data_IF_878601525012
#
_entry.id   IF_878601525012
#
_cell.length_a   1.000
_cell.length_b   1.000
_cell.length_c   1.000
_cell.angle_alpha   90.00
_cell.angle_beta   90.00
_cell.angle_gamma   90.00
#
_symmetry.space_group_name_H-M   'P 1'
#
loop_
_entity.id
_entity.type
_entity.pdbx_description
1 polymer ?
#
# COMPACT_ATOMS: atom_id res chain seq x y z
N UNK A 1 8.57 15.14 -5.73
CA UNK A 1 7.01 15.45 -5.82
C UNK A 1 6.52 14.49 -6.46
N UNK A 2 5.16 14.48 -6.30
CA UNK A 2 4.31 13.37 -7.21
C UNK A 2 3.81 14.05 -8.00
N UNK A 3 4.29 13.92 -9.45
CA UNK A 3 3.27 14.24 -10.35
C UNK A 3 1.41 14.70 -10.35
N UNK A 4 0.49 15.84 -10.91
CA UNK A 4 -0.06 16.32 -10.96
C UNK A 4 -1.47 14.48 -11.29
N UNK A 5 -1.60 13.61 -10.54
CA UNK A 5 -2.03 12.97 -11.15
C UNK A 5 -4.04 13.60 -10.50
N UNK A 6 -4.60 12.48 -11.25
CA UNK A 6 -6.10 13.29 -11.02
C UNK A 6 -6.73 12.76 -9.77
N UNK A 7 -6.86 13.78 -9.01
CA UNK A 7 -7.32 14.04 -7.62
C UNK A 7 -8.67 13.34 -7.41
N UNK A 8 -9.43 12.95 -8.23
CA UNK A 8 -10.73 12.40 -7.80
C UNK A 8 -10.09 10.38 -7.35
N UNK A 9 -9.36 10.43 -7.84
CA UNK A 9 -8.62 8.83 -8.04
C UNK A 9 -7.39 8.55 -7.08
N UNK A 10 -6.52 9.46 -6.88
CA UNK A 10 -5.36 9.66 -6.51
C UNK A 10 -5.57 11.05 -5.36
N UNK A 11 -5.29 10.38 -4.16
CA UNK A 11 -5.51 10.87 -3.25
C UNK A 11 -4.29 11.43 -2.02
N UNK A 12 -3.76 10.10 -2.08
CA UNK A 12 -2.19 10.19 -1.38
C UNK A 12 -1.68 9.15 -1.94
N UNK A 13 -0.30 8.54 -1.19
CA UNK A 13 0.54 7.61 -1.44
C UNK A 13 1.83 7.38 0.04
N UNK A 14 2.33 6.37 0.06
CA UNK A 14 3.25 6.17 0.69
C UNK A 14 4.59 5.16 0.33
N UNK A 15 5.47 5.56 0.44
CA UNK A 15 6.95 4.71 0.37
C UNK A 15 7.61 3.37 1.20
N UNK A 16 6.61 2.20 2.05
CA UNK A 16 7.11 1.51 2.91
C UNK A 16 7.84 0.33 2.66
N UNK A 17 8.16 -0.27 3.56
CA UNK A 17 9.00 -1.42 3.90
C UNK A 17 7.45 -2.52 3.72
N UNK A 18 7.63 -3.94 3.40
CA UNK A 18 6.84 -4.92 3.52
C UNK A 18 6.54 -5.15 5.08
N UNK A 19 7.19 -4.90 6.15
CA UNK A 19 6.84 -4.76 7.37
C UNK A 19 5.66 -3.25 7.54
N UNK A 20 5.72 -2.46 7.09
CA UNK A 20 5.31 -1.42 7.61
C UNK A 20 3.71 -1.14 6.93
N UNK A 21 3.95 -1.85 5.49
CA UNK A 21 2.55 -2.07 4.91
C UNK A 21 1.96 -2.61 6.01
N UNK A 22 2.45 -4.14 6.43
CA UNK A 22 1.29 -4.85 6.89
C UNK A 22 1.02 -4.11 8.61
N UNK A 23 1.65 -3.54 9.15
CA UNK A 23 1.83 -3.00 10.31
C UNK A 23 0.18 -1.69 10.10
N UNK A 24 -0.13 -1.38 9.18
CA UNK A 24 -0.73 -0.14 8.67
C UNK A 24 -2.22 -1.10 8.72
N UNK A 25 -2.42 -2.33 7.74
CA UNK A 25 -3.33 -2.96 7.75
C UNK A 25 -3.97 -3.69 9.07
N UNK A 26 -3.12 -3.64 9.59
CA UNK A 26 -3.35 -4.19 11.63
C UNK A 26 -4.14 -3.12 11.91
N UNK A 27 -3.65 -1.96 11.70
CA UNK A 27 -4.74 -0.53 12.54
C UNK A 27 -5.53 -0.55 11.62
N UNK A 28 -6.19 -0.97 10.62
CA UNK A 28 -7.15 -1.16 10.29
C UNK A 28 -7.11 -0.08 9.16
N UNK A 29 -6.16 0.24 8.48
CA UNK A 29 -6.08 0.63 6.82
C UNK A 29 -6.35 -0.25 6.15
N UNK A 30 -7.50 0.36 5.12
CA UNK A 30 -8.25 -0.49 3.74
C UNK A 30 -7.11 -0.55 2.71
N UNK A 31 -7.20 -2.05 2.06
CA UNK A 31 -6.47 -1.89 0.96
C UNK A 31 -7.35 -3.21 -0.12
N UNK A 32 -6.78 -2.64 -1.45
CA UNK A 32 -7.21 -4.26 -2.35
C UNK A 32 -6.88 -5.40 -2.12
N UNK A 33 -7.67 -6.20 -1.78
CA UNK A 33 -7.67 -7.36 -1.86
C UNK A 33 -5.78 -8.49 -1.94
N UNK A 34 -5.83 -8.43 -3.09
CA UNK A 34 -3.99 -8.56 -3.58
C UNK A 34 -3.29 -8.31 -3.56
N UNK A 35 -3.07 -7.03 -3.08
CA UNK A 35 -1.83 -6.37 -2.83
C UNK A 35 -1.24 -7.35 -1.78
N UNK A 36 -1.52 -7.36 -0.84
CA UNK A 36 -1.44 -7.79 0.72
C UNK A 36 -0.99 -9.53 0.36
N UNK A 37 -1.45 -9.86 -0.53
CA UNK A 37 -1.06 -11.27 -1.26
C UNK A 37 -0.19 -11.03 -1.95
N UNK A 38 0.44 -10.11 -3.21
CA UNK A 38 1.00 -10.21 -3.94
C UNK A 38 2.28 -9.51 -3.42
N UNK A 39 2.66 -8.45 -2.09
CA UNK A 39 3.76 -8.35 -1.09
C UNK A 39 4.19 -9.19 -0.50
N UNK A 40 3.51 -10.40 -0.38
CA UNK A 40 3.86 -11.79 0.57
C UNK A 40 4.90 -12.68 -0.19
N UNK A 41 4.32 -12.62 -1.11
CA UNK A 41 4.52 -13.66 -2.47
C UNK A 41 5.95 -12.88 -3.04
N UNK A 42 6.22 -11.70 -2.99
CA UNK A 42 7.48 -11.41 -3.90
C UNK A 42 8.41 -10.57 -2.52
N UNK A 43 8.18 -10.30 -1.40
CA UNK A 43 8.70 -9.39 -0.68
C UNK A 43 9.00 -10.23 0.44
N UNK A 44 8.73 -11.35 1.03
CA UNK A 44 8.23 -11.33 2.57
C UNK A 44 8.54 -13.37 2.48
N UNK A 45 9.03 -13.62 1.15
CA UNK A 45 9.58 -15.35 0.99
C UNK A 45 10.46 -15.32 1.76
#
# INVERSE_FOLDING_TARGET
EAPNYNKNDFIEYFWLAPKAFFDKLAQGEKTKEDLPKLIKKFYLA
#
